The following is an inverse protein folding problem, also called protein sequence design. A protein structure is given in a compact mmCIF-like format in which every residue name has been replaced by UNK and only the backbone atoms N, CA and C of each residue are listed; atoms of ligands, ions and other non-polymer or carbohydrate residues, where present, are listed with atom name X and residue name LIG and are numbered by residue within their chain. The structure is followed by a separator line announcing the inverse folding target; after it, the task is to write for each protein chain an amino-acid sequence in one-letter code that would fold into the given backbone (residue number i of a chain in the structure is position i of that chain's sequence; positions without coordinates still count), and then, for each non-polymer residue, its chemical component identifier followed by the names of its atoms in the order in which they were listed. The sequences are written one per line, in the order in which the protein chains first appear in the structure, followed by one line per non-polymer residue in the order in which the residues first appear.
data_IF_210038467714
#
_entry.id   IF_210038467714
#
_cell.length_a   1.000
_cell.length_b   1.000
_cell.length_c   1.000
_cell.angle_alpha   90.00
_cell.angle_beta   90.00
_cell.angle_gamma   90.00
#
_symmetry.space_group_name_H-M   'P 1'
#
loop_
_entity.id
_entity.type
_entity.pdbx_description
1 polymer ?
#
# COMPACT_ATOMS: atom_id res chain seq x y z
N UNK A 1 -27.36 2.51 3.92
CA UNK A 1 -26.18 1.25 4.59
C UNK A 1 -26.51 0.05 4.18
N UNK A 2 -25.82 -0.37 3.40
CA UNK A 2 -26.02 -2.07 2.99
C UNK A 2 -24.60 -2.89 3.47
N UNK A 3 -24.71 -3.90 4.05
CA UNK A 3 -23.98 -4.43 4.56
C UNK A 3 -23.34 -5.91 3.06
N UNK A 4 -21.90 -5.96 2.81
CA UNK A 4 -21.65 -6.88 1.78
C UNK A 4 -20.64 -7.91 1.92
N UNK A 5 -19.85 -7.25 3.10
CA UNK A 5 -19.28 -8.59 3.81
C UNK A 5 -18.86 -8.76 4.81
N UNK A 6 -18.50 -9.82 5.89
CA UNK A 6 -17.85 -9.66 6.86
C UNK A 6 -16.88 -10.98 7.17
N UNK A 7 -15.34 -10.01 6.89
CA UNK A 7 -14.11 -11.19 7.41
C UNK A 7 -13.80 -11.45 8.40
N UNK A 8 -14.03 -12.51 8.82
CA UNK A 8 -12.99 -13.19 10.16
C UNK A 8 -11.74 -13.47 10.15
N UNK A 9 -11.38 -12.20 9.66
CA UNK A 9 -9.38 -12.26 9.44
C UNK A 9 -9.15 -11.17 9.32
N UNK A 10 -7.99 -10.90 9.41
CA UNK A 10 -6.77 -9.54 9.01
C UNK A 10 -7.56 -9.22 7.58
N UNK A 11 -7.41 -8.00 6.92
CA UNK A 11 -7.53 -7.36 5.74
C UNK A 11 -6.23 -6.57 5.01
N UNK A 12 -6.36 -6.10 3.91
CA UNK A 12 -5.38 -5.86 3.13
C UNK A 12 -4.88 -4.30 3.95
N UNK A 13 -5.69 -3.54 3.95
CA UNK A 13 -5.57 -2.71 5.03
C UNK A 13 -5.38 -2.12 6.25
N UNK A 14 -4.97 -3.50 7.02
CA UNK A 14 -4.37 -3.46 8.57
C UNK A 14 -3.42 -2.54 8.70
N UNK A 15 -2.65 -2.66 7.97
CA UNK A 15 -1.29 -1.42 8.79
C UNK A 15 -1.90 -0.61 8.39
N UNK A 16 -2.65 0.45 7.27
CA UNK A 16 -3.47 1.36 7.37
C UNK A 16 -3.77 1.77 8.92
N UNK A 17 -4.56 0.78 9.31
CA UNK A 17 -4.86 1.16 10.48
C UNK A 17 -3.95 1.16 11.44
N UNK A 18 -2.83 -0.01 11.92
CA UNK A 18 -1.80 -0.04 12.73
C UNK A 18 -1.33 1.81 12.49
N UNK A 19 -1.12 2.14 11.01
CA UNK A 19 -0.04 4.01 10.87
C UNK A 19 -0.85 4.77 11.32
N UNK A 20 -2.22 4.41 11.31
CA UNK A 20 -3.49 5.33 11.99
C UNK A 20 -3.38 5.47 13.11
N UNK A 21 -2.55 4.22 14.18
CA UNK A 21 -2.28 4.78 16.01
C UNK A 21 -3.43 3.21 16.43
N UNK A 22 -4.01 2.55 15.26
CA UNK A 22 -4.74 1.58 16.03
C UNK A 22 -3.82 -0.21 15.48
N UNK A 23 -3.32 -0.61 16.53
CA UNK A 23 -2.47 -1.67 16.69
C UNK A 23 -3.75 -3.22 17.07
N UNK A 24 -4.26 -3.04 15.60
CA UNK A 24 -5.29 -4.44 15.86
C UNK A 24 -4.77 -5.92 16.53
N UNK A 25 -3.34 -6.33 16.06
CA UNK A 25 -2.98 -7.57 16.38
C UNK A 25 -2.69 -7.93 17.98
N UNK A 26 -2.19 -6.38 18.49
CA UNK A 26 -1.76 -6.31 20.19
C UNK A 26 -2.95 -6.32 20.61
N UNK A 27 -4.23 -5.78 20.28
CA UNK A 27 -5.25 -5.61 20.70
C UNK A 27 -5.88 -7.00 21.01
N UNK A 28 -5.42 -7.80 19.75
CA UNK A 28 -6.56 -9.61 19.51
C UNK A 28 -5.74 -9.78 20.61
N UNK A 29 -4.05 -9.79 21.09
CA UNK A 29 -3.56 -10.68 21.71
C UNK A 29 -4.03 -10.22 23.28
N UNK A 30 -4.36 -9.22 23.41
CA UNK A 30 -4.39 -8.61 24.77
C UNK A 30 -5.85 -8.64 25.57
N UNK A 31 -6.59 -9.73 24.19
CA UNK A 31 -7.99 -9.90 24.51
C UNK A 31 -8.27 -11.54 25.00
N UNK A 32 -7.06 -12.11 24.05
CA UNK A 32 -7.15 -13.49 24.47
C UNK A 32 -6.05 -13.72 25.96
N UNK A 33 -5.52 -12.60 26.37
CA UNK A 33 -4.76 -12.67 27.25
C UNK A 33 -5.18 -12.55 28.44
N UNK A 34 -6.72 -12.11 28.33
CA UNK A 34 -7.85 -11.90 29.68
C UNK A 34 -7.17 -10.25 30.43
N UNK A 35 -6.26 -9.31 29.13
CA UNK A 35 -5.76 -8.21 29.89
C UNK A 35 -6.70 -6.70 29.28
N UNK A 36 -6.99 -6.12 30.34
CA UNK A 36 -7.42 -4.83 29.78
C UNK A 36 -6.52 -4.31 29.18
N UNK A 37 -7.17 -3.89 27.50
CA UNK A 37 -6.44 -3.32 26.26
C UNK A 37 -7.59 -2.01 26.09
N UNK A 38 -7.98 -0.96 27.05
CA UNK A 38 -8.04 0.21 26.46
C UNK A 38 -7.21 0.36 25.19
N UNK A 39 -7.94 0.77 23.77
CA UNK A 39 -7.09 1.15 22.24
C UNK A 39 -6.32 2.65 22.96
N UNK A 40 -5.26 2.48 23.25
CA UNK A 40 -4.45 3.35 22.81
C UNK A 40 -4.29 4.29 21.95
N UNK A 41 -5.46 5.08 21.94
CA UNK A 41 -5.91 6.12 21.54
C UNK A 41 -5.03 7.23 21.44
N UNK A 42 -3.68 7.23 21.19
CA UNK A 42 -2.60 7.68 21.70
C UNK A 42 -2.62 9.16 20.95
N UNK A 43 -3.69 10.31 21.62
CA UNK A 43 -4.41 11.29 21.46
C UNK A 43 -5.49 11.47 20.33
N UNK A 44 -6.14 12.23 20.25
CA UNK A 44 -7.16 12.78 19.39
C UNK A 44 -6.25 11.98 18.06
N UNK A 45 -7.83 11.71 17.53
CA UNK A 45 -7.32 11.25 16.23
C UNK A 45 -7.24 12.63 14.96
N UNK A 46 -6.77 13.29 15.35
CA UNK A 46 -6.52 14.98 15.38
C UNK A 46 -6.11 15.17 13.68
N UNK A 47 -6.51 15.41 12.84
CA UNK A 47 -5.84 16.22 11.57
C UNK A 47 -5.12 15.45 11.25
N UNK A 48 -4.50 14.73 11.03
CA UNK A 48 -3.55 13.87 10.63
C UNK A 48 -4.02 12.39 9.51
N UNK A 49 -4.12 12.96 8.41
CA UNK A 49 -4.41 11.66 7.53
C UNK A 49 -3.33 11.26 7.47
N UNK A 50 -3.74 9.69 7.64
CA UNK A 50 -2.25 8.89 6.88
C UNK A 50 -2.75 8.41 5.97
N UNK A 51 -1.70 8.32 5.28
CA UNK A 51 -1.76 7.56 3.58
C UNK A 51 -0.65 6.35 3.64
N UNK A 52 -1.25 5.32 3.04
CA UNK A 52 -0.46 4.14 3.09
C UNK A 52 0.08 4.29 1.59
N UNK A 53 1.06 4.34 0.93
CA UNK A 53 1.78 3.82 -0.73
C UNK A 53 2.34 2.13 -0.72
N UNK A 54 1.65 1.54 -1.33
CA UNK A 54 2.45 0.14 -2.38
C UNK A 54 2.81 0.62 -3.10
N UNK A 55 4.90 0.80 -2.66
CA UNK A 55 5.53 1.24 -3.69
C UNK A 55 5.97 0.11 -4.89
N UNK A 56 5.46 -0.87 -5.21
CA UNK A 56 5.75 -1.87 -5.93
C UNK A 56 4.48 -1.90 -7.23
N UNK A 57 3.24 -1.73 -6.47
CA UNK A 57 2.09 -1.48 -6.57
C UNK A 57 1.78 0.03 -7.90
N UNK A 58 2.66 0.84 -7.37
CA UNK A 58 2.92 2.10 -7.77
C UNK A 58 4.15 2.37 -9.15
N UNK A 59 5.08 1.39 -9.10
CA UNK A 59 6.15 0.83 -9.92
C UNK A 59 4.95 0.25 -11.12
N UNK A 60 4.19 -0.67 -10.82
CA UNK A 60 3.63 -1.39 -11.80
C UNK A 60 2.98 -0.52 -12.70
N UNK A 61 1.73 0.24 -11.89
CA UNK A 61 0.99 1.31 -12.79
C UNK A 61 1.97 2.35 -13.66
N UNK A 62 2.96 2.35 -13.49
CA UNK A 62 3.95 3.06 -13.89
C UNK A 62 4.19 2.55 -15.25
N UNK A 63 4.91 1.48 -15.15
CA UNK A 63 5.45 0.38 -15.98
C UNK A 63 4.21 0.38 -16.99
N UNK A 64 2.72 0.04 -16.67
CA UNK A 64 2.12 0.11 -17.58
C UNK A 64 1.11 1.07 -18.26
N UNK A 65 1.44 2.00 -17.64
CA UNK A 65 1.35 3.76 -18.75
C UNK A 65 2.59 4.57 -19.50
N UNK A 66 3.43 3.64 -19.08
CA UNK A 66 4.75 3.39 -19.92
C UNK A 66 4.94 2.46 -21.67
N UNK A 67 4.15 1.44 -21.27
CA UNK A 67 3.89 0.35 -22.47
C UNK A 67 2.70 0.32 -22.60
N UNK A 68 1.77 1.12 -22.47
CA UNK A 68 0.33 1.36 -23.15
C UNK A 68 0.88 1.91 -24.58
N UNK A 69 0.07 1.40 -25.64
CA UNK A 69 0.66 1.82 -26.96
C UNK A 69 -0.15 2.96 -27.48
N UNK A 70 -0.05 3.39 -28.49
CA UNK A 70 -0.45 4.83 -29.05
C UNK A 70 -2.34 4.87 -28.84
N UNK A 71 -2.98 3.59 -29.62
CA UNK A 71 -4.07 3.21 -30.00
C UNK A 71 -4.92 3.06 -28.84
N UNK A 72 -4.50 2.28 -27.77
CA UNK A 72 -5.01 2.53 -25.90
C UNK A 72 -5.41 3.62 -25.68
N UNK A 73 -4.22 4.58 -25.67
CA UNK A 73 -4.13 5.73 -25.02
C UNK A 73 -5.07 6.41 -26.09
N UNK A 74 -5.27 6.33 -27.42
CA UNK A 74 -6.50 6.65 -27.84
C UNK A 74 -7.77 6.80 -27.67
N UNK A 75 -8.45 5.48 -27.33
CA UNK A 75 -9.41 4.98 -26.94
C UNK A 75 -9.48 5.69 -25.48
N UNK A 76 -8.38 6.13 -24.36
CA UNK A 76 -8.64 6.43 -23.11
C UNK A 76 -7.88 7.26 -22.96
N UNK A 77 -8.38 8.33 -23.42
CA UNK A 77 -8.15 9.93 -23.25
C UNK A 77 -8.17 10.38 -21.50
N UNK A 78 -8.48 10.00 -20.93
CA UNK A 78 -8.35 10.18 -19.12
C UNK A 78 -6.98 9.48 -18.67
N UNK A 79 -6.53 9.07 -19.59
CA UNK A 79 -4.73 8.26 -18.95
C UNK A 79 -3.93 9.53 -18.90
N UNK A 80 -3.21 9.93 -17.78
CA UNK A 80 -2.20 10.58 -17.44
C UNK A 80 -1.06 10.25 -18.92
N UNK A 81 -0.25 11.75 -19.18
CA UNK A 81 1.04 11.87 -19.52
C UNK A 81 2.01 10.90 -19.26
N UNK A 82 2.84 10.43 -20.30
CA UNK A 82 4.08 9.73 -19.46
C UNK A 82 5.01 10.52 -18.70
N UNK A 83 5.18 11.72 -19.06
CA UNK A 83 5.56 12.59 -17.78
C UNK A 83 5.34 12.84 -16.70
N UNK A 84 3.69 12.88 -16.72
CA UNK A 84 3.03 13.42 -15.57
C UNK A 84 2.90 12.35 -14.75
N UNK A 85 2.97 10.65 -14.90
CA UNK A 85 2.84 9.71 -14.65
C UNK A 85 4.15 9.57 -13.16
N UNK A 86 4.77 9.87 -14.62
CA UNK A 86 6.62 9.53 -13.94
C UNK A 86 6.89 10.96 -12.63
N UNK A 87 6.57 12.16 -13.18
CA UNK A 87 5.80 13.08 -11.71
C UNK A 87 5.41 13.08 -10.56
N UNK A 88 4.28 12.51 -10.85
CA UNK A 88 3.38 11.66 -9.69
C UNK A 88 3.69 10.17 -9.18
N UNK A 89 4.66 9.52 -9.27
CA UNK A 89 5.64 8.86 -9.32
C UNK A 89 6.65 9.23 -7.76
N UNK A 90 7.41 10.48 -8.75
CA UNK A 90 8.57 10.84 -8.41
C UNK A 90 8.45 11.93 -7.09
N UNK A 91 6.87 12.39 -6.62
CA UNK A 91 6.45 13.02 -5.65
C UNK A 91 6.10 12.49 -4.30
N UNK A 92 6.83 11.77 -3.47
CA UNK A 92 6.25 11.22 -2.44
C UNK A 92 6.42 11.68 -1.94
N UNK A 93 7.10 12.84 -1.36
CA UNK A 93 6.93 13.84 -0.08
C UNK A 93 5.86 14.57 0.42
N UNK A 94 4.64 14.07 0.95
CA UNK A 94 3.97 14.30 1.53
C UNK A 94 3.93 14.27 3.19
N UNK A 95 3.81 14.97 4.32
CA UNK A 95 3.72 14.48 5.53
C UNK A 95 2.65 13.69 5.65
N UNK A 96 2.54 12.57 6.51
CA UNK A 96 1.86 11.96 6.98
C UNK A 96 1.31 10.69 5.86
N UNK A 97 2.28 10.12 4.40
CA UNK A 97 2.63 9.51 3.66
C UNK A 97 3.14 8.00 3.64
N UNK A 98 3.23 6.87 4.43
CA UNK A 98 3.88 6.41 4.69
C UNK A 98 3.84 4.86 3.57
N UNK A 99 5.25 4.35 3.56
CA UNK A 99 5.16 3.00 2.65
C UNK A 99 4.52 1.88 3.57
N UNK A 100 4.00 1.49 2.85
CA UNK A 100 2.72 -0.09 3.28
C UNK A 100 4.06 -1.06 4.24
N UNK A 101 4.76 -1.37 2.90
CA UNK A 101 6.14 -2.87 3.47
C UNK A 101 7.21 -1.96 3.75
N UNK A 102 7.97 -1.20 3.69
CA UNK A 102 8.86 -0.94 3.68
C UNK A 102 9.11 0.24 5.44
N UNK A 103 9.39 -0.67 5.98
CA UNK A 103 10.09 -0.12 7.23
C UNK A 103 11.02 0.05 7.87
N UNK A 104 11.60 0.88 8.46
CA UNK A 104 13.10 1.23 8.85
C UNK A 104 13.50 0.32 9.91
N UNK A 105 12.58 -0.33 10.60
CA UNK A 105 12.31 -1.26 12.16
C UNK A 105 12.69 -2.05 11.35
N UNK A 106 12.02 -2.43 10.22
CA UNK A 106 11.95 -4.04 10.11
C UNK A 106 11.56 -3.68 7.80
N UNK A 107 13.12 -3.81 7.61
CA UNK A 107 13.22 -3.87 5.77
C UNK A 107 13.26 -5.01 5.65
N UNK A 108 13.03 -6.54 6.31
CA UNK A 108 13.08 -7.37 5.72
C UNK A 108 11.79 -7.82 4.94
N UNK A 109 10.69 -7.40 4.91
CA UNK A 109 9.48 -7.76 3.95
C UNK A 109 9.61 -7.36 2.94
N UNK A 110 10.17 -6.01 2.91
CA UNK A 110 10.64 -5.34 1.36
C UNK A 110 10.92 -5.65 0.39
N UNK A 111 12.75 -6.50 1.43
CA UNK A 111 13.10 -6.74 0.18
C UNK A 111 12.73 -7.93 -0.47
N UNK A 112 12.11 -9.24 0.75
CA UNK A 112 11.44 -10.69 0.03
C UNK A 112 10.51 -10.08 -1.12
N UNK A 113 9.15 -8.96 -0.96
CA UNK A 113 8.30 -8.15 -1.88
C UNK A 113 9.83 -8.23 -3.09
N UNK A 114 10.34 -7.01 -3.05
CA UNK A 114 11.22 -6.91 -4.53
C UNK A 114 12.02 -7.86 -5.38
N UNK A 115 12.46 -8.59 -3.92
CA UNK A 115 12.87 -10.70 -4.90
C UNK A 115 11.46 -10.76 -5.56
N UNK A 116 10.91 -10.85 -5.00
CA UNK A 116 9.25 -11.82 -5.56
C UNK A 116 8.96 -10.99 -7.13
N UNK A 117 8.87 -9.95 -6.54
CA UNK A 117 8.51 -8.82 -7.82
C UNK A 117 9.63 -8.83 -8.81
N UNK A 118 10.51 -8.49 -8.57
CA UNK A 118 11.97 -8.73 -9.81
C UNK A 118 11.82 -10.44 -10.30
N UNK A 119 11.78 -11.46 -9.90
CA UNK A 119 11.35 -12.67 -10.15
C UNK A 119 9.94 -12.75 -11.38
N UNK A 120 8.77 -12.20 -10.62
CA UNK A 120 8.17 -12.04 -11.76
C UNK A 120 8.00 -11.26 -12.94
N UNK A 121 8.44 -10.23 -12.84
CA UNK A 121 8.97 -9.27 -14.18
C UNK A 121 9.82 -10.24 -14.92
N UNK A 122 11.30 -10.86 -14.62
CA UNK A 122 11.97 -11.77 -15.39
C UNK A 122 10.93 -12.87 -16.28
N UNK A 123 10.16 -13.48 -15.34
CA UNK A 123 8.99 -14.48 -15.79
C UNK A 123 8.25 -13.74 -16.93
N UNK A 124 8.35 -12.59 -16.91
CA UNK A 124 7.34 -12.02 -18.00
C UNK A 124 7.37 -11.67 -18.68
N UNK A 125 8.91 -11.60 -19.42
CA UNK A 125 9.93 -10.84 -20.08
C UNK A 125 10.84 -11.98 -20.79
N UNK A 126 10.76 -13.58 -20.73
CA UNK A 126 11.47 -14.61 -21.16
C UNK A 126 10.53 -14.67 -22.63
N UNK A 127 12.00 -15.02 -23.07
CA UNK A 127 11.05 -15.58 -24.49
C UNK A 127 9.75 -16.40 -25.04
N UNK A 128 8.86 -16.09 -25.21
CA UNK A 128 7.76 -16.69 -25.73
C UNK A 128 8.00 -16.77 -27.33
#
# INVERSE_FOLDING_TARGET
IYLMEINGRFWGSLQLAIDAGVDFPRLLLATFLNRSSSPEADGPVGDRTVQSRWLWGDVDHLLWILRADGRYREDHPELPGRLRALGRFLLPWRPGRRLEVLRLSDPRPFFRESRQWLAHALRRTGPG
#
